data_IF_795063997139
#
_entry.id   IF_795063997139
#
_cell.length_a   1.000
_cell.length_b   1.000
_cell.length_c   1.000
_cell.angle_alpha   90.00
_cell.angle_beta   90.00
_cell.angle_gamma   90.00
#
_symmetry.space_group_name_H-M   'P 1'
#
loop_
_entity.id
_entity.type
_entity.pdbx_description
1 polymer ?
#
# COMPACT_ATOMS: atom_id res chain seq x y z
N UNK A 1 5.40 -3.43 -21.73
CA UNK A 1 4.32 -4.30 -21.09
C UNK A 1 2.93 -3.30 -21.24
N UNK A 2 1.78 -3.98 -20.47
CA UNK A 2 0.39 -3.13 -20.88
C UNK A 2 0.37 -2.73 -19.01
N UNK A 3 0.37 -1.61 -18.37
CA UNK A 3 -0.64 -1.51 -17.10
C UNK A 3 -0.86 -2.79 -16.18
N UNK A 4 -1.91 -3.33 -17.10
CA UNK A 4 -2.16 -5.28 -16.57
C UNK A 4 -1.23 -5.89 -16.42
N UNK A 5 0.18 -5.72 -16.69
CA UNK A 5 1.76 -6.87 -16.17
C UNK A 5 2.43 -6.29 -15.69
N UNK A 6 2.30 -5.08 -15.04
CA UNK A 6 3.29 -4.90 -13.53
C UNK A 6 2.70 -6.19 -12.78
N UNK A 7 3.42 -6.63 -11.89
CA UNK A 7 3.14 -7.84 -10.62
C UNK A 7 2.05 -7.06 -10.12
N UNK A 8 0.87 -7.42 -9.06
CA UNK A 8 0.42 -6.72 -8.32
C UNK A 8 1.47 -5.79 -7.09
N UNK A 9 1.96 -4.96 -7.15
CA UNK A 9 2.15 -4.20 -6.22
C UNK A 9 0.65 -4.00 -5.75
N UNK A 10 0.44 -4.86 -4.71
CA UNK A 10 -0.38 -4.22 -3.43
C UNK A 10 0.51 -3.10 -2.82
N UNK A 11 -0.40 -2.05 -2.92
CA UNK A 11 -0.81 -0.85 -2.30
C UNK A 11 -1.35 -2.06 -0.81
N UNK A 12 -0.12 -2.13 0.08
CA UNK A 12 -0.28 -2.78 1.40
C UNK A 12 -1.20 -1.41 2.18
N UNK A 13 -2.44 -1.26 1.58
CA UNK A 13 -3.24 -1.06 2.76
C UNK A 13 -3.29 -1.50 4.02
N UNK A 14 -2.44 -1.15 5.00
CA UNK A 14 -1.47 -1.25 6.23
C UNK A 14 -2.90 -1.23 7.09
N UNK A 15 -3.77 -2.53 7.59
CA UNK A 15 -4.44 -2.76 7.90
C UNK A 15 -4.25 -2.56 9.49
N UNK A 16 -4.29 -0.94 10.02
CA UNK A 16 -3.64 -1.02 11.04
C UNK A 16 -4.66 -1.60 11.69
N UNK A 17 -4.07 -2.84 13.07
CA UNK A 17 -4.54 -3.15 13.65
C UNK A 17 -4.73 -2.38 15.08
N UNK A 18 -5.51 -1.37 15.26
CA UNK A 18 -5.73 -0.66 16.94
C UNK A 18 -7.08 -1.82 16.88
N UNK A 19 -7.19 -1.52 18.34
CA UNK A 19 -7.82 -3.15 18.87
C UNK A 19 -7.26 -4.37 19.19
N UNK A 20 -6.11 -3.99 19.99
CA UNK A 20 -5.24 -4.94 20.49
C UNK A 20 -6.04 -4.58 21.95
N UNK A 21 -6.60 -5.00 22.71
CA UNK A 21 -7.41 -5.52 24.34
C UNK A 21 -6.51 -6.19 25.06
N UNK A 22 -6.42 -5.46 26.21
CA UNK A 22 -5.48 -6.60 26.97
C UNK A 22 -6.17 -7.41 27.66
N UNK A 23 -5.88 -8.78 27.87
CA UNK A 23 -6.26 -9.71 29.19
C UNK A 23 -6.58 -11.16 28.85
N UNK A 24 -5.46 -11.68 28.65
CA UNK A 24 -5.57 -13.06 29.76
C UNK A 24 -4.37 -13.68 30.31
N UNK A 25 -4.23 -13.85 31.65
CA UNK A 25 -3.22 -14.14 31.98
C UNK A 25 -3.02 -15.70 32.87
N UNK A 26 -2.73 -16.96 32.52
CA UNK A 26 -2.58 -18.35 33.28
C UNK A 26 -1.88 -19.50 32.32
N UNK A 27 -1.00 -20.22 32.82
CA UNK A 27 -0.39 -21.72 32.50
C UNK A 27 1.22 -21.52 31.79
N UNK A 28 2.44 -21.30 32.68
CA UNK A 28 2.50 -22.42 33.02
C UNK A 28 2.58 -23.98 32.83
N UNK A 29 3.55 -24.43 32.21
CA UNK A 29 4.61 -25.04 33.02
C UNK A 29 5.74 -26.14 31.98
N UNK A 30 7.16 -25.62 32.23
CA UNK A 30 7.84 -27.05 32.12
C UNK A 30 8.82 -26.30 30.83
N UNK A 31 10.07 -25.63 30.98
CA UNK A 31 11.36 -26.99 31.26
C UNK A 31 11.86 -27.67 30.42
N UNK A 32 13.07 -27.75 29.97
CA UNK A 32 14.23 -27.66 30.84
C UNK A 32 15.99 -27.15 30.22
N UNK A 33 17.03 -26.51 31.06
CA UNK A 33 18.21 -26.76 30.73
C UNK A 33 18.75 -26.93 29.12
N UNK A 34 19.98 -26.09 29.39
CA UNK A 34 21.12 -25.92 29.81
C UNK A 34 22.16 -25.09 28.37
N UNK A 35 22.84 -23.78 28.75
CA UNK A 35 24.23 -23.59 30.06
C UNK A 35 24.37 -22.67 29.62
N UNK A 36 25.09 -21.96 31.10
CA UNK A 36 26.29 -21.30 30.65
C UNK A 36 27.82 -21.31 31.21
N UNK A 37 28.95 -21.22 31.10
CA UNK A 37 29.80 -21.57 31.80
C UNK A 37 30.82 -20.22 30.93
N UNK A 38 31.79 -19.20 31.84
CA UNK A 38 32.50 -18.12 31.65
C UNK A 38 33.95 -18.58 31.69
N UNK A 39 35.02 -18.31 31.34
CA UNK A 39 36.29 -17.81 31.77
C UNK A 39 37.72 -16.62 31.00
N UNK A 40 38.39 -16.23 31.70
CA UNK A 40 39.28 -15.05 31.49
C UNK A 40 40.21 -14.59 31.95
N UNK A 41 41.71 -14.52 31.76
CA UNK A 41 42.56 -13.79 31.61
C UNK A 41 43.53 -15.58 31.45
N UNK A 42 45.04 -14.77 31.35
CA UNK A 42 45.88 -14.03 31.25
C UNK A 42 46.96 -13.68 30.37
N UNK A 43 48.00 -12.86 30.00
CA UNK A 43 49.24 -12.22 29.85
C UNK A 43 50.26 -13.53 29.59
N UNK A 44 51.17 -13.38 28.66
CA UNK A 44 51.74 -12.51 27.54
C UNK A 44 53.04 -12.75 26.71
N UNK A 45 54.08 -12.50 26.48
CA UNK A 45 54.52 -11.04 26.70
C UNK A 45 55.77 -10.71 25.50
N UNK A 46 56.57 -9.78 25.14
CA UNK A 46 57.77 -9.39 24.41
C UNK A 46 57.83 -9.45 22.63
N UNK A 47 58.66 -9.09 22.07
CA UNK A 47 59.50 -8.01 22.38
C UNK A 47 59.73 -7.42 21.14
N UNK A 48 60.46 -5.85 21.09
CA UNK A 48 61.33 -5.12 20.03
C UNK A 48 61.09 -4.74 18.73
N UNK A 49 61.35 -4.26 17.61
CA UNK A 49 61.92 -3.04 17.74
C UNK A 49 62.00 -2.69 15.91
N UNK A 50 61.95 -1.27 15.73
CA UNK A 50 62.44 -0.07 16.15
C UNK A 50 62.22 1.41 15.62
N UNK A 51 62.77 2.97 15.92
CA UNK A 51 62.44 3.91 15.66
C UNK A 51 63.47 4.94 14.37
N UNK A 52 63.00 5.74 13.79
CA UNK A 52 64.04 6.46 13.20
C UNK A 52 63.35 7.48 12.79
N UNK A 53 63.49 8.56 12.83
CA UNK A 53 63.21 9.99 12.21
C UNK A 53 62.61 10.50 11.18
N UNK A 54 61.42 11.44 11.27
CA UNK A 54 61.21 12.63 10.35
C UNK A 54 62.16 13.41 9.59
N UNK A 55 61.55 14.37 8.44
CA UNK A 55 60.80 15.61 9.19
C UNK A 55 59.85 15.98 7.45
N UNK A 56 59.47 17.26 8.01
CA UNK A 56 58.48 18.16 6.69
C UNK A 56 58.43 17.54 5.33
N UNK A 57 57.60 17.94 4.83
CA UNK A 57 57.15 18.76 3.52
C UNK A 57 55.80 19.12 4.17
N UNK A 58 55.55 20.65 3.61
CA UNK A 58 53.98 21.07 4.28
C UNK A 58 53.52 21.44 2.54
N UNK A 59 52.66 20.66 1.86
CA UNK A 59 51.82 20.82 1.02
C UNK A 59 50.51 21.07 0.98
N UNK A 60 49.84 22.17 1.55
CA UNK A 60 48.75 22.96 1.53
C UNK A 60 48.02 22.68 0.74
N UNK A 61 47.29 21.21 0.32
CA UNK A 61 46.21 21.41 -0.24
C UNK A 61 44.83 21.57 0.00
N UNK A 62 44.50 22.75 -1.36
CA UNK A 62 43.11 23.64 -0.71
C UNK A 62 41.69 22.48 -0.53
N UNK A 63 42.12 21.57 -0.08
CA UNK A 63 40.87 20.98 -0.30
C UNK A 63 39.37 21.72 -0.51
N UNK A 64 38.97 22.35 -1.25
CA UNK A 64 37.94 23.23 -1.78
C UNK A 64 36.99 21.92 -1.81
N UNK A 65 36.18 22.16 -0.63
CA UNK A 65 34.83 21.46 0.05
C UNK A 65 33.51 22.05 -1.08
N UNK A 66 33.48 21.47 -1.97
CA UNK A 66 32.51 21.30 -3.04
C UNK A 66 31.42 21.41 -2.49
N UNK A 67 30.47 22.66 -1.91
CA UNK A 67 29.43 22.69 -1.47
C UNK A 67 28.34 22.90 -2.76
N UNK A 68 27.92 21.13 -2.98
CA UNK A 68 27.18 20.84 -3.99
C UNK A 68 25.62 22.22 -3.61
N UNK A 69 25.14 22.88 -4.26
CA UNK A 69 24.14 23.50 -3.94
C UNK A 69 23.17 22.93 -3.52
N UNK A 70 21.89 23.59 -3.02
CA UNK A 70 20.95 23.25 -2.27
C UNK A 70 19.53 22.81 -2.90
N UNK A 71 20.17 21.10 -3.89
CA UNK A 71 18.73 20.61 -4.55
C UNK A 71 17.71 21.09 -4.39
N UNK A 72 16.95 21.70 -5.49
CA UNK A 72 15.69 22.06 -5.38
C UNK A 72 14.18 20.53 -5.17
N UNK A 73 14.04 20.13 -3.89
CA UNK A 73 13.37 18.93 -3.85
C UNK A 73 12.06 18.21 -4.95
N UNK A 74 12.01 19.23 -5.60
CA UNK A 74 10.67 19.44 -6.67
C UNK A 74 11.42 18.68 -7.80
N UNK A 75 13.01 19.07 -8.14
CA UNK A 75 13.43 18.72 -9.27
C UNK A 75 13.86 17.23 -8.98
N UNK A 76 14.42 16.81 -8.09
CA UNK A 76 14.62 15.21 -7.51
C UNK A 76 13.46 14.46 -7.29
N UNK A 77 12.07 15.18 -7.27
CA UNK A 77 10.50 14.21 -6.94
C UNK A 77 10.60 14.12 -8.44
N UNK A 78 10.60 15.13 -9.53
CA UNK A 78 10.51 14.78 -10.97
C UNK A 78 11.25 13.95 -11.98
N UNK A 79 12.72 13.96 -11.05
CA UNK A 79 13.84 13.81 -11.76
C UNK A 79 13.43 12.09 -11.92
N UNK A 80 13.08 11.60 -10.82
CA UNK A 80 12.56 10.17 -10.26
C UNK A 80 11.05 9.90 -11.04
N UNK A 81 10.23 10.49 -10.64
CA UNK A 81 9.30 10.18 -11.73
C UNK A 81 8.95 10.27 -13.30
N UNK A 82 9.95 11.25 -13.95
CA UNK A 82 10.53 10.99 -15.08
C UNK A 82 10.95 9.93 -16.03
N UNK A 83 11.92 9.83 -14.81
CA UNK A 83 12.75 8.29 -14.81
C UNK A 83 11.47 6.86 -15.23
N UNK A 84 10.78 7.00 -14.28
CA UNK A 84 9.72 5.73 -14.28
C UNK A 84 9.17 6.36 -15.07
N UNK A 85 8.55 7.22 -15.42
CA UNK A 85 7.92 7.16 -17.16
C UNK A 85 8.55 6.68 -18.12
N UNK A 86 9.61 6.97 -18.08
CA UNK A 86 10.84 6.59 -19.52
C UNK A 86 11.21 5.11 -19.45
N UNK A 87 11.36 4.21 -18.34
CA UNK A 87 11.63 3.04 -18.36
C UNK A 87 10.40 1.81 -18.00
N UNK A 88 8.95 2.41 -18.12
CA UNK A 88 7.83 1.52 -17.32
C UNK A 88 7.66 0.60 -18.47
N UNK A 89 7.82 0.87 -19.85
CA UNK A 89 7.46 -0.12 -20.49
C UNK A 89 7.89 -1.63 -20.64
N UNK A 90 9.45 -1.30 -20.58
CA UNK A 90 10.10 -2.53 -20.46
C UNK A 90 11.28 -2.23 -19.32
N UNK A 91 10.87 -2.14 -17.79
CA UNK A 91 11.87 -2.08 -17.30
C UNK A 91 12.62 -2.93 -16.44
N UNK A 92 13.91 -2.74 -16.61
CA UNK A 92 14.76 -3.69 -15.73
C UNK A 92 14.18 -3.64 -14.33
N UNK A 93 14.11 -4.83 -13.25
CA UNK A 93 13.71 -4.73 -12.20
C UNK A 93 14.75 -3.81 -11.18
N UNK A 94 15.67 -3.72 -11.22
CA UNK A 94 16.46 -3.23 -10.28
C UNK A 94 16.51 -1.30 -10.64
N UNK A 95 16.44 -1.12 -11.46
CA UNK A 95 16.30 0.07 -11.84
C UNK A 95 14.94 0.65 -12.07
N UNK A 96 14.22 -0.09 -11.93
CA UNK A 96 12.17 0.43 -11.26
C UNK A 96 12.57 0.69 -10.08
N UNK A 97 12.56 -0.37 -9.25
CA UNK A 97 12.68 -0.96 -7.81
C UNK A 97 13.61 0.54 -6.86
N UNK A 98 14.78 1.28 -7.99
CA UNK A 98 15.76 2.41 -7.37
C UNK A 98 14.71 3.86 -7.43
N UNK A 99 14.33 3.49 -8.61
CA UNK A 99 13.17 5.12 -8.61
C UNK A 99 12.04 4.86 -8.36
N UNK A 100 11.19 3.98 -7.98
CA UNK A 100 10.32 3.81 -6.85
C UNK A 100 10.42 3.87 -5.91
N UNK A 101 12.10 3.69 -5.19
CA UNK A 101 11.93 3.84 -3.65
C UNK A 101 12.29 4.81 -3.30
N UNK A 102 13.32 5.66 -4.73
CA UNK A 102 13.11 7.33 -4.72
C UNK A 102 11.85 8.05 -4.48
N UNK A 103 11.27 7.85 -5.27
CA UNK A 103 10.07 8.51 -5.50
C UNK A 103 9.03 8.68 -4.20
N UNK A 104 8.82 7.23 -3.80
CA UNK A 104 7.95 6.94 -2.44
C UNK A 104 8.76 8.12 -1.06
N UNK A 105 9.97 7.68 -1.14
CA UNK A 105 11.07 8.19 -0.70
C UNK A 105 10.58 9.81 -0.27
N UNK A 106 10.11 10.64 -1.13
CA UNK A 106 9.86 12.11 -0.44
C UNK A 106 8.59 12.56 0.10
N UNK A 107 7.71 11.26 0.11
CA UNK A 107 6.27 11.22 0.61
C UNK A 107 5.67 12.32 0.19
N UNK A 108 5.32 13.17 1.11
CA UNK A 108 4.61 14.25 0.94
C UNK A 108 4.70 15.24 0.14
N UNK A 109 6.37 15.27 0.23
CA UNK A 109 6.85 16.23 -1.07
C UNK A 109 6.74 16.26 -2.32
N UNK A 110 6.07 14.47 -3.19
CA UNK A 110 6.06 14.70 -4.22
C UNK A 110 5.00 14.77 -4.67
N UNK A 111 3.36 15.07 -3.58
CA UNK A 111 2.32 15.85 -4.26
C UNK A 111 2.40 17.19 -5.34
N UNK A 112 2.85 17.99 -4.93
CA UNK A 112 3.03 19.22 -6.06
C UNK A 112 3.08 18.50 -7.55
N UNK A 113 4.34 17.78 -7.86
CA UNK A 113 4.68 17.27 -9.09
C UNK A 113 3.63 16.30 -9.18
N UNK A 114 3.17 15.16 -8.81
CA UNK A 114 2.34 14.13 -8.99
C UNK A 114 1.02 14.97 -9.45
N UNK A 115 0.79 15.78 -8.66
CA UNK A 115 -0.79 16.42 -8.83
C UNK A 115 -0.53 17.22 -10.33
N UNK A 116 0.61 17.30 -10.89
CA UNK A 116 0.69 18.30 -12.12
C UNK A 116 0.95 16.88 -13.37
N UNK A 117 1.21 15.79 -12.71
CA UNK A 117 1.57 14.56 -13.31
C UNK A 117 0.12 14.11 -14.30
N UNK A 118 -1.16 14.33 -12.65
CA UNK A 118 -2.28 14.09 -13.67
C UNK A 118 -3.02 14.16 -14.52
N UNK A 119 -2.48 16.43 -14.73
CA UNK A 119 -3.13 17.00 -16.02
C UNK A 119 -2.03 16.10 -17.46
N UNK A 120 -1.21 15.69 -17.50
CA UNK A 120 -0.15 14.98 -18.38
C UNK A 120 -0.95 14.27 -19.63
N UNK A 121 -0.51 14.61 -20.81
CA UNK A 121 -1.24 13.92 -22.13
C UNK A 121 -1.23 12.68 -22.19
N UNK A 122 0.45 12.14 -21.88
CA UNK A 122 0.47 10.53 -21.96
C UNK A 122 -0.48 9.93 -20.88
N UNK A 123 -1.25 8.99 -21.53
CA UNK A 123 -2.27 8.29 -20.05
C UNK A 123 -1.12 7.48 -19.15
N UNK A 124 -0.24 7.05 -19.58
CA UNK A 124 0.60 6.20 -18.54
C UNK A 124 1.19 7.34 -17.46
N UNK A 125 1.38 8.51 -17.94
CA UNK A 125 1.77 9.48 -16.56
C UNK A 125 0.91 10.08 -15.89
N UNK A 126 -0.46 10.10 -16.11
CA UNK A 126 -2.18 10.27 -15.38
C UNK A 126 -2.06 9.04 -14.21
N UNK A 127 -1.94 7.66 -15.36
CA UNK A 127 -1.97 6.16 -14.07
C UNK A 127 -0.90 6.51 -13.19
N UNK A 128 0.60 6.63 -13.69
CA UNK A 128 1.54 6.56 -12.44
C UNK A 128 1.48 7.90 -11.49
N UNK A 129 0.61 9.19 -11.99
CA UNK A 129 1.17 10.18 -10.88
C UNK A 129 -0.48 9.84 -9.97
N UNK A 130 -1.81 9.47 -10.70
CA UNK A 130 -2.57 8.75 -9.75
C UNK A 130 -2.02 7.61 -8.47
N UNK A 131 -1.58 6.48 -9.01
CA UNK A 131 -1.26 5.29 -8.10
C UNK A 131 -0.41 5.99 -7.11
N UNK A 132 0.74 7.08 -7.33
CA UNK A 132 1.69 7.53 -5.92
C UNK A 132 0.62 8.64 -5.42
N UNK A 133 0.33 9.38 -5.94
CA UNK A 133 -1.06 9.90 -4.61
C UNK A 133 -2.08 8.97 -3.97
N UNK A 134 -2.35 7.88 -4.47
CA UNK A 134 -3.52 6.73 -4.19
C UNK A 134 -2.43 6.34 -2.77
N UNK A 135 -1.07 6.02 -3.05
CA UNK A 135 -0.06 5.20 -1.70
C UNK A 135 0.09 6.13 -1.01
N UNK A 136 -0.23 7.17 -1.00
CA UNK A 136 0.40 8.95 0.15
C UNK A 136 -1.00 9.09 0.97
N UNK A 137 -2.84 8.22 0.62
CA UNK A 137 -3.39 8.38 1.37
C UNK A 137 -3.70 9.95 1.61
N UNK A 138 -3.68 9.74 3.38
CA UNK A 138 -4.20 11.12 3.55
C UNK A 138 -3.05 11.92 3.16
N UNK A 139 -1.93 12.02 3.24
CA UNK A 139 -1.10 13.43 2.74
C UNK A 139 -0.93 13.38 1.38
N UNK A 140 -1.49 13.18 0.65
CA UNK A 140 -2.24 13.89 -0.59
C UNK A 140 -3.27 14.97 -0.86
N UNK A 141 -4.04 15.04 0.11
CA UNK A 141 -5.35 16.23 0.78
C UNK A 141 -4.88 17.37 -0.90
N UNK A 142 -3.69 18.05 -0.51
CA UNK A 142 -3.17 18.68 -1.57
C UNK A 142 -3.32 18.80 -3.05
N UNK A 143 -3.70 17.71 -3.61
CA UNK A 143 -4.02 17.35 -4.56
C UNK A 143 -5.20 16.91 -4.95
N UNK A 144 -6.24 17.36 -4.08
CA UNK A 144 -8.10 16.17 -3.87
C UNK A 144 -8.38 17.17 -4.91
N UNK A 145 -8.18 18.30 -5.26
CA UNK A 145 -9.07 19.24 -6.30
C UNK A 145 -8.91 18.47 -7.74
N UNK A 146 -7.41 18.30 -8.16
CA UNK A 146 -6.76 17.77 -9.03
C UNK A 146 -7.68 16.35 -9.50
N UNK A 147 -7.46 15.18 -8.20
CA UNK A 147 -8.12 13.99 -7.80
C UNK A 147 -9.60 14.00 -8.61
N UNK A 148 -10.28 15.23 -8.26
CA UNK A 148 -11.73 15.23 -8.48
C UNK A 148 -12.17 15.25 -10.03
N UNK A 149 -11.03 15.79 -10.62
CA UNK A 149 -11.13 16.54 -12.30
C UNK A 149 -10.79 15.07 -13.19
N UNK A 150 -9.93 14.18 -12.57
CA UNK A 150 -9.68 12.82 -12.87
C UNK A 150 -10.09 12.00 -12.76
N UNK A 151 -11.70 11.98 -11.79
CA UNK A 151 -12.52 11.04 -11.79
C UNK A 151 -13.80 10.61 -12.69
N UNK A 152 -13.33 11.18 -14.32
CA UNK A 152 -13.68 10.75 -15.55
C UNK A 152 -12.57 10.82 -16.22
N UNK A 153 -11.78 10.59 -16.15
CA UNK A 153 -10.14 10.26 -16.90
C UNK A 153 -10.80 9.18 -18.23
N UNK A 154 -10.20 9.08 -19.09
CA UNK A 154 -10.04 8.11 -20.34
C UNK A 154 -9.63 6.33 -19.43
N UNK A 155 -8.95 6.57 -18.42
CA UNK A 155 -8.44 4.94 -17.90
C UNK A 155 -8.90 4.59 -16.65
N UNK A 156 -9.41 3.22 -16.46
CA UNK A 156 -10.00 2.92 -15.26
C UNK A 156 -9.12 2.85 -14.37
N UNK A 157 -7.70 2.65 -14.27
CA UNK A 157 -6.73 2.98 -13.15
C UNK A 157 -6.78 4.43 -12.83
N UNK A 158 -6.49 5.63 -13.85
CA UNK A 158 -6.78 6.77 -13.09
C UNK A 158 -8.11 7.14 -12.53
N UNK A 159 -9.46 6.39 -12.69
CA UNK A 159 -10.24 6.50 -11.84
C UNK A 159 -10.18 6.21 -10.50
N UNK A 160 -10.06 4.80 -10.47
CA UNK A 160 -10.12 4.34 -9.28
C UNK A 160 -9.26 4.58 -8.24
N UNK A 161 -8.20 4.43 -8.53
CA UNK A 161 -6.96 5.24 -7.84
C UNK A 161 -7.00 6.60 -7.34
N UNK A 162 -7.90 7.40 -7.99
CA UNK A 162 -8.50 8.81 -7.77
C UNK A 162 -9.66 8.49 -6.45
N UNK A 163 -10.19 7.77 -6.97
CA UNK A 163 -11.73 7.59 -6.24
C UNK A 163 -11.18 6.95 -4.92
N UNK A 164 -10.24 6.17 -5.00
CA UNK A 164 -9.80 5.82 -3.68
C UNK A 164 -8.98 6.53 -2.60
N UNK A 165 -8.05 7.18 -3.49
CA UNK A 165 -7.54 8.68 -2.88
C UNK A 165 -8.43 9.75 -1.89
N UNK A 166 -9.40 9.81 -2.87
CA UNK A 166 -10.42 10.72 -2.39
C UNK A 166 -11.01 9.91 -0.84
N UNK A 167 -11.62 8.69 -1.04
CA UNK A 167 -11.90 8.51 0.05
C UNK A 167 -11.43 8.56 1.58
N UNK A 168 -10.32 9.31 1.40
CA UNK A 168 -9.24 9.40 2.37
C UNK A 168 -9.75 11.22 3.25
N UNK A 169 -10.73 11.84 2.29
CA UNK A 169 -10.77 12.95 2.68
C UNK A 169 -12.32 13.28 2.62
N UNK A 170 -12.82 13.46 3.61
CA UNK A 170 -14.44 13.58 3.82
C UNK A 170 -15.59 14.78 3.37
N UNK A 171 -14.78 15.86 2.82
CA UNK A 171 -15.01 16.49 1.83
C UNK A 171 -15.27 16.03 0.01
N UNK A 172 -14.64 14.85 0.02
CA UNK A 172 -15.09 14.19 -1.39
C UNK A 172 -15.32 12.64 -1.61
N UNK A 173 -15.81 12.19 -0.57
CA UNK A 173 -16.47 11.04 -0.42
C UNK A 173 -17.60 11.19 -1.36
N UNK A 174 -18.25 11.91 -0.97
CA UNK A 174 -19.44 11.82 -1.95
C UNK A 174 -19.55 11.96 -3.54
N UNK A 175 -18.53 12.19 -4.02
CA UNK A 175 -17.65 11.93 -5.59
C UNK A 175 -17.26 11.31 -6.18
N UNK A 176 -16.66 10.27 -4.77
CA UNK A 176 -15.62 9.04 -4.94
C UNK A 176 -16.68 7.63 -5.10
N UNK A 177 -17.57 7.74 -3.68
CA UNK A 177 -18.17 6.26 -3.39
C UNK A 177 -18.91 6.11 -4.85
N UNK A 178 -19.85 6.79 -6.29
CA UNK A 178 -20.51 6.28 -7.13
C UNK A 178 -19.51 5.73 -8.18
N UNK A 179 -18.58 6.44 -8.08
CA UNK A 179 -17.41 5.92 -9.19
C UNK A 179 -16.74 4.48 -8.37
N UNK A 180 -16.73 4.37 -7.45
CA UNK A 180 -15.92 2.90 -6.71
C UNK A 180 -17.17 1.93 -7.07
N UNK A 181 -18.60 2.72 -6.69
CA UNK A 181 -19.58 1.64 -6.63
C UNK A 181 -19.78 1.05 -8.40
N UNK A 182 -19.19 1.95 -9.02
CA UNK A 182 -19.34 1.58 -10.80
C UNK A 182 -18.53 0.48 -10.90
N UNK A 183 -17.24 0.69 -10.21
CA UNK A 183 -15.67 0.22 -10.91
C UNK A 183 -15.40 -0.87 -10.20
N UNK A 184 -16.53 -1.63 -9.30
CA UNK A 184 -16.44 -2.94 -8.74
C UNK A 184 -17.14 -4.04 -9.53
N UNK A 185 -17.64 -3.63 -10.77
CA UNK A 185 -18.09 -4.24 -12.48
C UNK A 185 -16.89 -4.63 -13.23
N UNK A 186 -15.93 -3.39 -12.95
CA UNK A 186 -14.90 -3.03 -14.36
C UNK A 186 -14.73 -4.65 -14.89
N UNK A 187 -13.99 -4.27 -16.37
CA UNK A 187 -13.59 -5.80 -16.79
C UNK A 187 -12.14 -6.44 -16.30
N UNK A 188 -11.50 -5.23 -16.11
CA UNK A 188 -10.26 -5.26 -14.99
C UNK A 188 -10.12 -5.89 -13.92
N UNK A 189 -9.89 -7.11 -13.24
CA UNK A 189 -9.74 -7.35 -11.58
C UNK A 189 -9.14 -6.53 -10.49
N UNK A 190 -8.06 -5.99 -10.77
CA UNK A 190 -7.11 -5.04 -10.23
C UNK A 190 -8.13 -3.72 -9.88
N UNK A 191 -8.75 -3.58 -10.62
CA UNK A 191 -9.84 -2.23 -10.64
C UNK A 191 -10.96 -2.40 -9.43
N UNK A 192 -11.79 -3.79 -9.75
CA UNK A 192 -12.87 -4.30 -8.95
C UNK A 192 -12.01 -4.73 -7.76
N UNK A 193 -10.68 -5.13 -7.23
CA UNK A 193 -10.24 -5.50 -6.71
C UNK A 193 -10.07 -4.46 -5.22
N UNK A 194 -9.31 -3.19 -6.32
CA UNK A 194 -9.18 -1.89 -5.65
C UNK A 194 -10.64 -1.08 -4.91
N UNK A 195 -11.62 -0.88 -5.90
CA UNK A 195 -13.15 -0.33 -5.60
C UNK A 195 -13.80 -1.18 -4.41
N UNK A 196 -13.59 -2.84 -4.12
CA UNK A 196 -13.90 -2.88 -3.09
C UNK A 196 -13.43 -2.82 -1.69
N UNK A 197 -12.54 -2.85 -1.83
CA UNK A 197 -11.37 -2.67 -0.66
C UNK A 197 -11.80 -0.92 -0.46
N UNK A 198 -11.95 0.24 -1.29
CA UNK A 198 -12.18 1.42 -1.07
C UNK A 198 -13.18 1.80 -0.58
N UNK A 199 -14.36 0.64 -1.16
CA UNK A 199 -15.84 0.98 -0.37
C UNK A 199 -15.64 0.40 0.96
N UNK A 200 -15.05 -0.68 1.47
CA UNK A 200 -15.22 -1.01 2.86
C UNK A 200 -14.04 -0.72 3.87
N UNK A 201 -13.22 -0.13 2.66
CA UNK A 201 -12.47 1.10 4.37
C UNK A 201 -13.19 2.46 4.98
N UNK A 202 -14.55 2.58 4.57
CA UNK A 202 -15.29 3.77 4.59
C UNK A 202 -16.13 3.39 6.11
N UNK A 203 -16.23 4.46 6.94
CA UNK A 203 -16.60 4.19 8.46
C UNK A 203 -18.23 3.82 8.12
N UNK A 204 -18.73 4.51 7.19
CA UNK A 204 -20.06 4.53 6.75
C UNK A 204 -20.52 3.81 5.60
N UNK A 205 -21.29 2.89 5.22
CA UNK A 205 -21.92 2.14 4.46
C UNK A 205 -23.39 2.34 3.64
N UNK A 206 -23.80 2.62 3.00
CA UNK A 206 -25.24 2.96 2.67
C UNK A 206 -25.00 1.27 1.58
N UNK A 207 -26.54 1.06 1.27
CA UNK A 207 -27.10 -0.07 0.91
C UNK A 207 -26.55 -0.48 -0.65
N UNK A 208 -26.09 0.67 -1.25
CA UNK A 208 -25.91 0.45 -2.85
C UNK A 208 -23.76 -0.12 -2.67
N UNK A 209 -23.27 0.56 -1.24
CA UNK A 209 -22.29 -0.27 -1.20
C UNK A 209 -21.82 -1.34 -1.06
N UNK A 210 -23.12 -1.75 0.40
CA UNK A 210 -23.50 -3.02 0.14
C UNK A 210 -23.71 -3.81 -0.19
N UNK A 211 -24.83 -4.20 -0.87
CA UNK A 211 -25.04 -4.30 -2.49
C UNK A 211 -23.96 -4.67 -3.70
N UNK A 212 -23.28 -3.69 -3.50
CA UNK A 212 -21.56 -3.75 -5.18
C UNK A 212 -21.06 -4.51 -4.21
N UNK A 213 -20.42 -4.42 -2.95
CA UNK A 213 -19.60 -5.28 -2.50
C UNK A 213 -19.95 -6.96 -2.33
N UNK A 214 -21.68 -7.35 -2.28
CA UNK A 214 -22.11 -8.59 -2.51
C UNK A 214 -22.71 -9.24 -3.63
N UNK A 215 -21.95 -8.38 -4.32
CA UNK A 215 -22.34 -8.92 -6.02
C UNK A 215 -20.61 -9.73 -6.23
N UNK A 216 -19.90 -8.99 -5.62
CA UNK A 216 -18.68 -9.54 -5.89
C UNK A 216 -18.13 -10.27 -5.05
N UNK A 217 -19.34 -10.98 -4.36
CA UNK A 217 -18.95 -12.43 -3.50
C UNK A 217 -18.87 -13.55 -4.80
N UNK A 218 -19.49 -13.16 -6.19
CA UNK A 218 -19.98 -13.98 -7.12
C UNK A 218 -18.85 -14.06 -8.48
N UNK A 219 -17.32 -13.20 -8.09
CA UNK A 219 -16.89 -12.73 -8.95
C UNK A 219 -15.59 -14.09 -9.47
N UNK A 220 -15.62 -13.83 -11.16
CA UNK A 220 -14.58 -14.59 -11.36
C UNK A 220 -13.20 -14.84 -11.01
N UNK A 221 -12.27 -13.41 -10.28
CA UNK A 221 -11.54 -13.57 -9.72
C UNK A 221 -11.33 -13.75 -8.46
N UNK A 222 -10.21 -15.04 -7.56
CA UNK A 222 -10.70 -15.69 -6.45
C UNK A 222 -10.04 -14.43 -5.10
N UNK A 223 -9.11 -13.47 -5.95
CA UNK A 223 -8.76 -12.28 -4.91
C UNK A 223 -10.21 -11.03 -4.54
N UNK A 224 -10.40 -11.07 -5.47
CA UNK A 224 -12.19 -10.04 -5.66
C UNK A 224 -12.85 -11.06 -4.97
N UNK A 225 -12.88 -12.15 -4.86
CA UNK A 225 -13.90 -12.56 -4.39
C UNK A 225 -13.94 -12.66 -2.63
N UNK A 226 -11.92 -12.86 -2.29
CA UNK A 226 -12.01 -12.99 -0.98
C UNK A 226 -11.40 -11.11 -0.81
N UNK A 227 -11.87 -10.34 -0.91
CA UNK A 227 -11.76 -8.80 -0.52
C UNK A 227 -13.26 -8.71 -0.26
N UNK A 228 -13.97 -9.72 -0.71
CA UNK A 228 -15.45 -9.34 -0.94
C UNK A 228 -15.93 -10.05 0.28
N UNK A 229 -15.84 -11.32 0.92
CA UNK A 229 -15.35 -12.11 2.03
C UNK A 229 -15.29 -10.99 2.87
N UNK A 230 -14.24 -10.55 3.11
CA UNK A 230 -13.24 -9.98 3.87
C UNK A 230 -14.16 -8.58 4.88
N UNK A 231 -13.98 -8.03 3.70
CA UNK A 231 -14.45 -6.36 3.91
C UNK A 231 -16.53 -6.71 4.27
N UNK A 232 -17.12 -7.40 3.95
CA UNK A 232 -18.56 -7.65 4.34
C UNK A 232 -18.25 -8.30 5.67
N UNK A 233 -17.50 -9.11 6.09
CA UNK A 233 -16.82 -9.52 7.34
C UNK A 233 -16.32 -8.26 8.33
N UNK A 234 -15.89 -7.17 8.12
CA UNK A 234 -15.00 -6.12 8.73
C UNK A 234 -16.24 -5.10 9.15
N UNK A 235 -17.62 -4.91 7.72
CA UNK A 235 -18.34 -4.13 8.23
C UNK A 235 -19.34 -4.40 9.09
N UNK A 236 -19.33 -5.76 9.26
CA UNK A 236 -20.04 -6.00 10.74
C UNK A 236 -21.65 -6.02 10.00
N UNK A 237 -22.15 -4.94 10.78
CA UNK A 237 -23.94 -4.73 10.39
C UNK A 237 -24.39 -4.20 9.54
N UNK A 238 -23.95 -3.69 8.64
CA UNK A 238 -24.15 -3.15 6.97
C UNK A 238 -24.58 -4.21 6.47
N UNK A 239 -23.45 -5.46 6.46
CA UNK A 239 -23.41 -6.44 5.79
C UNK A 239 -24.07 -7.71 6.39
N UNK A 240 -24.95 -7.53 7.54
CA UNK A 240 -26.28 -8.45 7.43
C UNK A 240 -27.03 -9.22 6.74
N UNK A 241 -27.38 -8.58 5.59
CA UNK A 241 -28.33 -8.70 4.42
C UNK A 241 -27.21 -10.12 3.80
N UNK A 242 -25.97 -10.12 3.84
CA UNK A 242 -24.77 -11.19 2.78
C UNK A 242 -24.37 -12.18 3.60
N UNK A 243 -25.29 -13.03 5.18
CA UNK A 243 -25.09 -13.80 5.79
C UNK A 243 -25.67 -15.15 4.79
N UNK A 244 -26.67 -14.70 4.04
CA UNK A 244 -27.11 -15.96 3.58
C UNK A 244 -25.89 -16.46 2.06
N UNK A 245 -25.53 -15.55 1.56
CA UNK A 245 -24.52 -15.31 0.35
C UNK A 245 -22.84 -16.06 1.10
N UNK A 246 -22.73 -15.75 2.15
CA UNK A 246 -21.53 -16.49 2.97
C UNK A 246 -21.71 -17.67 3.75
N UNK A 247 -22.91 -17.96 3.68
CA UNK A 247 -23.20 -19.48 3.82
C UNK A 247 -23.32 -20.18 2.64
N UNK A 248 -23.82 -19.88 1.57
CA UNK A 248 -23.79 -20.67 0.08
C UNK A 248 -22.29 -20.46 0.00
N UNK A 249 -21.46 -19.83 -0.73
CA UNK A 249 -20.25 -20.28 -0.17
C UNK A 249 -19.43 -21.20 1.03
N UNK A 250 -20.00 -21.63 2.02
CA UNK A 250 -19.65 -22.47 3.13
C UNK A 250 -20.05 -23.58 2.75
N UNK A 251 -21.25 -24.09 2.03
CA UNK A 251 -21.83 -24.86 1.79
C UNK A 251 -21.32 -25.62 0.51
N UNK A 252 -21.21 -24.94 -0.57
CA UNK A 252 -21.12 -24.96 -1.54
C UNK A 252 -19.53 -26.13 -1.67
N UNK A 253 -19.42 -26.97 -2.23
CA UNK A 253 -18.43 -28.24 -2.65
C UNK A 253 -16.98 -27.45 -3.59
N UNK A 254 -17.51 -26.17 -4.64
CA UNK A 254 -15.96 -26.36 -5.50
C UNK A 254 -15.70 -25.13 -5.19
N UNK A 255 -16.10 -24.31 -4.00
CA UNK A 255 -15.30 -23.61 -3.24
C UNK A 255 -14.01 -23.50 -2.76
N UNK A 256 -13.55 -22.59 -3.03
CA UNK A 256 -11.95 -23.12 -2.57
C UNK A 256 -11.96 -22.93 -1.30
N UNK A 257 -11.08 -23.92 -0.47
CA UNK A 257 -10.89 -23.96 1.34
C UNK A 257 -10.16 -22.37 1.64
N UNK A 258 -9.55 -21.62 1.09
CA UNK A 258 -9.10 -20.12 1.61
C UNK A 258 -10.26 -18.91 1.28
N UNK A 259 -11.32 -19.61 0.45
CA UNK A 259 -12.66 -18.92 0.54
C UNK A 259 -13.52 -19.38 1.82
N UNK A 260 -13.36 -20.37 1.72
CA UNK A 260 -14.76 -20.86 2.83
C UNK A 260 -13.97 -20.53 4.44
N UNK A 261 -12.36 -20.88 4.45
CA UNK A 261 -12.32 -20.35 6.33
C UNK A 261 -12.69 -18.97 6.36
N UNK A 262 -12.08 -17.98 4.97
CA UNK A 262 -12.56 -16.72 5.03
C UNK A 262 -14.26 -16.04 5.47
N UNK A 263 -14.76 -16.91 4.39
CA UNK A 263 -16.60 -17.01 4.58
C UNK A 263 -16.62 -17.08 6.18
N UNK A 264 -16.32 -18.71 6.69
CA UNK A 264 -17.17 -18.56 8.08
C UNK A 264 -16.66 -17.42 9.02
N UNK A 265 -15.14 -17.54 8.87
CA UNK A 265 -14.34 -15.90 9.80
C UNK A 265 -15.33 -14.75 9.43
N UNK A 266 -15.82 -14.56 8.20
CA UNK A 266 -16.37 -13.32 7.75
C UNK A 266 -18.12 -13.21 8.92
N UNK A 267 -18.29 -14.60 8.16
CA UNK A 267 -20.07 -14.57 8.99
C UNK A 267 -19.95 -14.80 10.41
N UNK A 268 -18.90 -15.14 11.05
CA UNK A 268 -19.00 -14.96 12.27
C UNK A 268 -18.93 -13.26 13.30
N UNK A 269 -17.84 -12.47 12.12
CA UNK A 269 -17.78 -11.87 12.76
C UNK A 269 -19.19 -10.52 12.29
N UNK A 270 -19.77 -10.68 11.35
CA UNK A 270 -21.17 -10.20 11.13
C UNK A 270 -22.43 -10.47 12.25
N UNK A 271 -22.26 -12.01 12.55
CA UNK A 271 -22.77 -12.04 14.12
C UNK A 271 -22.82 -11.96 14.80
N UNK A 272 -21.21 -11.51 15.19
CA UNK A 272 -20.77 -11.08 16.64
C UNK A 272 -21.37 -9.39 16.29
N UNK A 273 -20.66 -9.19 15.67
CA UNK A 273 -21.31 -7.29 15.47
C UNK A 273 -23.06 -6.85 16.21
N UNK A 274 -24.00 -8.40 16.12
CA UNK A 274 -25.30 -7.57 16.42
C UNK A 274 -25.48 -7.86 18.11
N UNK A 275 -24.35 -7.77 19.13
CA UNK A 275 -24.07 -8.35 20.31
C UNK A 275 -24.31 -7.01 21.21
#
# INVERSE_FOLDING_TARGET
MDSRNMRPFFVVLSIGCLWCLPGLQGCSSGDASSKAETAKAAVSEESESTAETAPESAAAESKTVSVSEPVDPQAEVKEAFEKLLAIRTEPDPDEWQAADKKLVAFGKTAVPTLKEGLTHTDPGARELASMYLASLGPDAEAAAPALVEVLSDESPFTQVNAASTLTHFPKHRDKAIPVLIELTRHSDPNTRLTAVYSLGNLEEHSTAQVEAIQAALNDENSDVQLAAIKVLGQMGQPAKASLTELQSLIDNQNTSDDLREAAVASKDQIEQAQK
#
